data_IF_880011807788
#
_entry.id   IF_880011807788
#
_cell.length_a   1.000
_cell.length_b   1.000
_cell.length_c   1.000
_cell.angle_alpha   90.00
_cell.angle_beta   90.00
_cell.angle_gamma   90.00
#
_symmetry.space_group_name_H-M   'P 1'
#
loop_
_entity.id
_entity.type
_entity.pdbx_description
1 polymer ?
#
# COMPACT_ATOMS: atom_id res chain seq x y z
N UNK A 1 31.23 19.67 -27.71
CA UNK A 1 31.11 17.77 -27.85
C UNK A 1 31.33 17.76 -26.05
N UNK A 2 32.05 18.37 -25.08
CA UNK A 2 31.48 18.18 -23.97
C UNK A 2 30.49 18.09 -23.04
N UNK A 3 29.26 19.18 -23.59
CA UNK A 3 27.76 19.25 -23.18
C UNK A 3 27.41 17.69 -23.39
N UNK A 4 27.32 16.91 -24.79
CA UNK A 4 26.61 15.77 -25.15
C UNK A 4 27.34 14.69 -24.03
N UNK A 5 28.61 14.73 -24.02
CA UNK A 5 29.13 13.74 -22.60
C UNK A 5 28.36 14.10 -21.02
N UNK A 6 28.43 14.95 -21.16
CA UNK A 6 27.64 15.11 -19.83
C UNK A 6 26.47 15.17 -19.68
N UNK A 7 25.44 15.09 -21.25
CA UNK A 7 23.98 14.66 -21.05
C UNK A 7 23.64 13.33 -20.69
N UNK A 8 24.90 12.74 -21.87
CA UNK A 8 25.19 11.28 -21.48
C UNK A 8 25.09 10.53 -20.38
N UNK A 9 26.45 11.16 -19.49
CA UNK A 9 26.31 11.08 -18.30
C UNK A 9 25.18 10.73 -16.93
N UNK A 10 24.53 12.12 -17.24
CA UNK A 10 23.54 12.33 -16.49
C UNK A 10 22.26 11.20 -17.08
N UNK A 11 21.71 10.89 -18.43
CA UNK A 11 21.06 9.95 -18.45
C UNK A 11 21.09 8.50 -18.13
N UNK A 12 22.53 8.06 -18.46
CA UNK A 12 23.45 6.99 -17.45
C UNK A 12 22.99 7.07 -15.77
N UNK A 13 23.26 8.11 -15.38
CA UNK A 13 23.23 8.19 -13.70
C UNK A 13 21.25 8.00 -13.87
N UNK A 14 20.80 8.67 -14.12
CA UNK A 14 19.30 8.62 -14.40
C UNK A 14 18.92 7.34 -14.63
N UNK A 15 19.34 6.14 -15.60
CA UNK A 15 18.90 4.76 -15.46
C UNK A 15 19.48 3.91 -14.79
N UNK A 16 20.25 4.32 -14.12
CA UNK A 16 21.14 3.63 -12.62
C UNK A 16 20.22 3.77 -11.47
N UNK A 17 19.80 5.22 -11.14
CA UNK A 17 18.90 5.35 -10.08
C UNK A 17 17.75 4.89 -10.38
N UNK A 18 17.28 4.61 -11.74
CA UNK A 18 15.52 4.22 -11.91
C UNK A 18 15.87 2.48 -11.28
N UNK A 19 16.54 1.78 -12.08
CA UNK A 19 16.82 0.45 -11.81
C UNK A 19 16.97 0.07 -10.34
N UNK A 20 17.82 1.14 -9.58
CA UNK A 20 17.52 0.76 -8.25
C UNK A 20 16.69 0.99 -7.29
N UNK A 21 15.88 2.18 -7.63
CA UNK A 21 14.71 2.65 -6.82
C UNK A 21 13.64 1.69 -6.80
N UNK A 22 13.53 0.66 -7.52
CA UNK A 22 12.56 -0.04 -7.56
C UNK A 22 12.15 -0.41 -5.89
N UNK A 23 10.51 -0.49 -5.25
CA UNK A 23 10.25 -0.49 -3.97
C UNK A 23 10.43 -1.95 -4.02
N UNK A 24 10.76 -2.49 -2.92
CA UNK A 24 10.95 -3.71 -2.22
C UNK A 24 9.52 -4.26 -2.45
N UNK A 25 9.25 -5.87 -1.99
CA UNK A 25 8.31 -6.82 -2.02
C UNK A 25 7.74 -6.11 -0.56
N UNK A 26 8.58 -5.68 0.63
CA UNK A 26 7.94 -5.13 1.77
C UNK A 26 7.58 -4.14 1.73
N UNK A 27 8.50 -2.87 1.15
CA UNK A 27 7.72 -1.39 0.92
C UNK A 27 6.02 -1.35 0.14
N UNK A 28 5.66 -2.71 -0.70
CA UNK A 28 5.01 -2.94 -1.24
C UNK A 28 3.66 -3.73 0.02
N UNK A 29 4.19 -4.38 0.41
CA UNK A 29 3.24 -5.11 1.07
C UNK A 29 2.52 -4.24 3.02
N UNK A 30 3.49 -3.34 3.01
CA UNK A 30 3.03 -2.39 3.87
C UNK A 30 2.32 -1.32 3.81
N UNK A 31 2.55 -0.89 2.02
CA UNK A 31 1.85 0.12 1.46
C UNK A 31 0.33 -0.42 0.90
N UNK A 32 0.09 -1.64 0.69
CA UNK A 32 -1.14 -2.23 0.35
C UNK A 32 -1.92 -2.95 1.58
N UNK A 33 -1.00 -3.23 3.03
CA UNK A 33 -1.44 -3.25 4.02
C UNK A 33 -2.73 -1.89 4.56
N UNK A 34 -1.88 -0.44 4.09
CA UNK A 34 -2.49 0.77 4.91
C UNK A 34 -3.51 0.86 3.71
N UNK A 35 -3.57 0.67 2.63
CA UNK A 35 -4.89 0.89 1.54
C UNK A 35 -5.69 -0.23 1.75
N UNK A 36 -5.82 -1.19 2.34
CA UNK A 36 -6.78 -2.15 2.58
C UNK A 36 -7.19 -1.69 3.83
N UNK A 37 -6.42 -1.25 4.61
CA UNK A 37 -7.03 -0.88 6.35
C UNK A 37 -7.69 0.65 5.47
N UNK A 38 -7.20 1.76 4.89
CA UNK A 38 -7.89 2.67 4.54
C UNK A 38 -9.46 2.24 3.73
N UNK A 39 -9.65 1.57 2.81
CA UNK A 39 -10.57 1.23 2.13
C UNK A 39 -11.46 0.50 2.87
N UNK A 40 -11.57 -0.53 3.29
CA UNK A 40 -12.21 -1.28 4.15
C UNK A 40 -12.85 -0.14 5.17
N UNK A 41 -12.68 0.86 5.64
CA UNK A 41 -13.64 1.74 6.33
C UNK A 41 -13.32 2.13 8.12
N UNK A 42 -12.42 0.75 8.19
CA UNK A 42 -11.74 0.75 9.61
C UNK A 42 -11.39 2.08 10.27
N UNK A 43 -10.37 2.43 9.60
CA UNK A 43 -9.84 4.08 9.90
C UNK A 43 -10.53 4.81 10.19
N UNK A 44 -11.79 5.18 9.16
CA UNK A 44 -12.40 6.77 9.23
C UNK A 44 -13.47 6.14 10.14
N UNK A 45 -14.14 5.22 10.40
CA UNK A 45 -15.08 5.08 11.30
C UNK A 45 -14.14 4.71 12.80
N UNK A 46 -12.95 4.66 12.84
CA UNK A 46 -12.15 4.67 14.18
C UNK A 46 -12.05 6.45 14.23
N UNK A 47 -11.76 7.05 13.29
CA UNK A 47 -11.44 8.64 13.26
C UNK A 47 -12.79 9.54 13.30
N UNK A 48 -13.49 8.91 13.14
CA UNK A 48 -14.99 9.57 13.29
C UNK A 48 -15.71 9.78 14.82
N UNK A 49 -15.44 8.40 15.16
CA UNK A 49 -15.57 8.33 16.84
C UNK A 49 -14.75 9.23 17.38
N UNK A 50 -13.22 9.27 16.98
CA UNK A 50 -12.39 9.88 18.02
C UNK A 50 -13.22 11.35 17.66
N UNK A 51 -13.28 12.04 16.74
CA UNK A 51 -14.09 13.71 16.27
C UNK A 51 -15.26 13.81 17.56
N UNK A 52 -15.91 12.66 17.18
CA UNK A 52 -17.36 12.96 17.88
C UNK A 52 -17.29 13.14 19.36
N UNK A 53 -15.76 12.52 20.28
CA UNK A 53 -15.86 12.63 21.32
C UNK A 53 -14.49 12.51 22.19
N UNK A 54 -13.36 13.48 21.51
CA UNK A 54 -11.90 13.48 22.08
C UNK A 54 -11.39 13.18 23.24
N UNK A 55 -12.21 13.57 24.03
CA UNK A 55 -12.08 13.34 25.83
C UNK A 55 -12.85 12.15 26.04
N UNK A 56 -13.30 11.78 25.78
CA UNK A 56 -14.94 11.16 26.51
C UNK A 56 -14.14 9.26 26.26
N UNK A 57 -14.67 8.59 26.90
CA UNK A 57 -14.43 7.21 27.56
C UNK A 57 -14.19 6.15 25.42
N UNK A 58 -15.49 6.73 24.91
CA UNK A 58 -15.37 6.46 23.26
C UNK A 58 -14.41 6.88 22.46
N UNK A 59 -13.78 8.56 22.93
CA UNK A 59 -12.45 8.68 21.77
C UNK A 59 -11.09 7.79 22.37
N UNK A 60 -11.24 7.58 23.49
CA UNK A 60 -10.39 6.62 24.05
C UNK A 60 -10.11 5.37 23.54
N UNK A 61 -11.58 4.73 24.07
CA UNK A 61 -11.80 3.54 22.89
C UNK A 61 -10.95 3.13 21.26
N UNK A 62 -11.50 4.53 20.92
CA UNK A 62 -11.14 4.43 19.21
C UNK A 62 -9.70 4.68 19.49
N UNK A 63 -9.42 5.29 20.37
CA UNK A 63 -7.93 5.82 19.98
C UNK A 63 -7.31 4.43 20.47
N UNK A 64 -7.28 3.61 21.14
CA UNK A 64 -6.66 2.15 21.88
C UNK A 64 -7.39 1.35 20.75
N UNK A 65 -8.08 1.22 19.65
CA UNK A 65 -8.27 0.30 18.85
C UNK A 65 -7.94 0.66 17.45
N UNK A 66 -7.38 1.89 17.48
CA UNK A 66 -6.20 2.13 16.14
C UNK A 66 -5.24 2.12 16.77
N UNK A 67 -4.52 1.92 18.05
CA UNK A 67 -3.28 1.35 18.14
C UNK A 67 -3.76 0.07 18.08
N UNK A 68 -4.48 -0.58 18.82
CA UNK A 68 -4.72 -2.60 18.26
C UNK A 68 -4.52 -3.02 16.89
N UNK A 69 -5.70 -1.87 16.27
CA UNK A 69 -5.34 -2.44 14.78
C UNK A 69 -3.91 -1.97 13.75
N UNK A 70 -3.34 -1.25 14.20
CA UNK A 70 -1.89 -1.03 14.28
C UNK A 70 -0.75 -1.79 14.32
N UNK A 71 -1.31 -2.30 15.92
CA UNK A 71 -0.06 -3.33 16.61
C UNK A 71 -0.33 -4.72 16.37
N UNK A 72 -1.70 -4.78 15.92
CA UNK A 72 -1.76 -6.41 15.47
C UNK A 72 -2.41 -6.27 14.51
N UNK A 73 -3.38 -5.93 13.67
CA UNK A 73 -3.94 -6.22 12.35
C UNK A 73 -3.28 -6.09 11.35
N UNK A 74 -2.72 -4.66 11.35
CA UNK A 74 -1.61 -4.24 10.30
C UNK A 74 -0.27 -5.44 9.57
N UNK A 75 0.12 -6.19 11.11
CA UNK A 75 1.15 -7.10 11.06
C UNK A 75 0.58 -8.07 10.08
N UNK A 76 -0.58 -8.69 10.69
CA UNK A 76 -1.10 -9.76 9.99
C UNK A 76 -1.68 -9.69 8.84
N UNK A 77 -1.92 -8.73 8.51
CA UNK A 77 -2.42 -7.92 7.31
C UNK A 77 -1.25 -8.28 6.45
N UNK A 78 -0.17 -7.78 6.73
CA UNK A 78 1.15 -8.09 5.58
C UNK A 78 1.68 -9.24 5.80
N UNK A 79 1.64 -9.93 6.92
CA UNK A 79 1.83 -11.28 6.32
C UNK A 79 1.41 -12.14 5.45
N UNK A 80 0.29 -12.05 5.62
CA UNK A 80 -0.67 -12.38 4.39
C UNK A 80 -0.60 -11.49 3.11
N UNK A 81 -0.95 -10.78 3.16
CA UNK A 81 -0.62 -9.83 1.85
C UNK A 81 1.06 -10.13 1.20
N UNK A 82 1.72 -10.00 2.02
CA UNK A 82 3.05 -10.87 1.81
C UNK A 82 3.26 -12.32 1.16
N UNK A 83 2.57 -13.13 1.71
CA UNK A 83 2.64 -14.61 1.22
C UNK A 83 1.92 -14.75 0.09
N UNK A 84 0.93 -13.97 -0.19
CA UNK A 84 -0.09 -14.22 -1.56
C UNK A 84 0.30 -13.27 -2.55
N UNK A 85 1.78 -12.24 -2.34
CA UNK A 85 2.01 -11.13 -3.40
C UNK A 85 3.23 -11.76 -4.47
N UNK A 86 2.93 -12.27 -5.29
CA UNK A 86 4.04 -12.14 -5.89
C UNK A 86 4.76 -11.12 -7.25
N UNK A 87 5.84 -10.70 -6.62
CA UNK A 87 6.65 -10.09 -7.30
C UNK A 87 7.06 -10.56 -8.37
N UNK A 88 7.00 -9.47 -9.69
CA UNK A 88 8.17 -9.61 -10.88
C UNK A 88 8.63 -8.44 -11.18
N UNK A 89 9.69 -8.35 -11.38
CA UNK A 89 10.71 -7.32 -12.14
C UNK A 89 11.19 -7.19 -12.75
N UNK A 90 11.01 -5.88 -13.39
CA UNK A 90 11.82 -5.20 -14.76
C UNK A 90 12.15 -3.91 -14.71
N UNK A 91 13.35 -4.04 -15.68
CA UNK A 91 14.33 -2.91 -15.41
C UNK A 91 14.07 -1.60 -14.70
N UNK A 92 13.07 -1.41 -14.81
CA UNK A 92 12.65 0.53 -14.44
C UNK A 92 11.25 0.37 -13.76
N UNK A 93 10.93 -0.97 -13.04
CA UNK A 93 9.21 -1.32 -12.31
C UNK A 93 9.56 -2.41 -11.71
N UNK A 94 8.29 -2.37 -10.83
CA UNK A 94 8.32 -3.85 -10.32
C UNK A 94 6.55 -3.94 -10.47
N UNK A 95 6.41 -4.99 -11.09
CA UNK A 95 4.57 -5.18 -10.96
C UNK A 95 4.37 -6.46 -9.60
N UNK A 96 3.09 -6.03 -8.74
CA UNK A 96 2.84 -6.79 -7.64
C UNK A 96 1.33 -6.92 -7.45
N UNK A 97 1.67 -8.73 -7.98
CA UNK A 97 0.03 -8.86 -7.48
C UNK A 97 -0.38 -9.99 -6.57
N UNK A 98 -1.42 -9.15 -6.02
CA UNK A 98 -1.79 -10.16 -4.44
C UNK A 98 -3.18 -10.57 -5.06
N UNK A 99 -3.62 -12.00 -4.53
CA UNK A 99 -4.89 -12.34 -4.70
C UNK A 99 -5.17 -13.30 -3.66
N UNK A 100 -6.05 -13.48 -3.14
CA UNK A 100 -6.25 -13.97 -1.32
C UNK A 100 -7.77 -13.94 -1.27
N UNK A 101 -8.71 -15.02 -0.41
CA UNK A 101 -9.62 -15.03 -0.41
C UNK A 101 -9.85 -14.85 1.10
N UNK A 102 -10.74 -13.74 1.79
CA UNK A 102 -10.98 -13.98 3.14
C UNK A 102 -12.95 -14.01 3.19
N UNK A 103 -13.32 -15.65 3.75
CA UNK A 103 -14.45 -16.08 4.14
C UNK A 103 -15.66 -15.52 2.43
N UNK A 104 -16.08 -14.85 2.36
CA UNK A 104 -16.84 -15.02 0.73
C UNK A 104 -16.43 -14.14 -0.44
N UNK A 105 -15.16 -13.19 0.43
CA UNK A 105 -14.74 -12.23 -0.51
C UNK A 105 -13.32 -12.47 -1.27
N UNK A 106 -13.20 -12.41 -2.14
CA UNK A 106 -12.00 -12.33 -3.18
C UNK A 106 -11.56 -11.40 -2.89
N UNK A 107 -10.01 -10.59 -2.82
CA UNK A 107 -9.35 -9.58 -2.89
C UNK A 107 -8.05 -9.67 -3.70
N UNK A 108 -8.15 -9.11 -4.76
CA UNK A 108 -7.08 -9.02 -5.82
C UNK A 108 -6.73 -7.77 -6.13
N UNK A 109 -5.08 -7.54 -5.77
CA UNK A 109 -4.75 -5.82 -5.44
C UNK A 109 -3.65 -6.23 -7.04
N UNK A 110 -3.07 -5.22 -7.64
CA UNK A 110 -2.69 -5.54 -9.32
C UNK A 110 -1.79 -4.00 -8.81
N UNK A 111 -0.80 -4.11 -8.60
CA UNK A 111 -0.03 -2.22 -8.73
C UNK A 111 1.08 -2.49 -9.25
N UNK A 112 1.91 -1.85 -9.68
CA UNK A 112 3.18 -0.77 -10.53
C UNK A 112 4.09 -0.20 -9.33
N UNK A 113 5.37 -0.75 -9.27
CA UNK A 113 5.69 0.13 -8.36
C UNK A 113 7.10 0.66 -9.14
N UNK A 114 7.47 2.27 -9.35
CA UNK A 114 8.56 2.57 -9.74
C UNK A 114 9.30 3.37 -8.64
N UNK A 115 10.27 3.90 -8.71
CA UNK A 115 10.73 4.94 -7.92
C UNK A 115 10.32 5.16 -6.32
N UNK A 116 9.83 4.46 -5.84
CA UNK A 116 9.31 4.53 -4.50
C UNK A 116 8.08 5.08 -4.50
N UNK A 117 7.21 4.19 -5.90
CA UNK A 117 5.75 5.18 -6.15
C UNK A 117 4.92 3.68 -6.52
N UNK A 118 4.24 3.86 -5.79
CA UNK A 118 3.15 2.37 -6.11
C UNK A 118 1.88 3.18 -7.25
N UNK A 119 1.89 2.79 -8.06
CA UNK A 119 0.37 2.55 -8.81
C UNK A 119 -0.59 1.81 -9.05
N UNK A 120 -1.77 1.84 -8.60
CA UNK A 120 -2.46 0.67 -8.83
C UNK A 120 -3.16 0.68 -9.77
N UNK A 121 -3.46 -0.63 -10.60
CA UNK A 121 -3.91 -0.61 -11.59
C UNK A 121 -5.33 -1.56 -11.32
N UNK A 122 -5.79 -2.43 -10.34
CA UNK A 122 -6.50 -2.72 -9.50
C UNK A 122 -6.48 -3.15 -8.36
N UNK A 123 -7.58 -2.96 -7.89
CA UNK A 123 -7.85 -2.71 -6.32
C UNK A 123 -9.30 -3.20 -5.75
N UNK A 124 -9.60 -3.83 -4.74
CA UNK A 124 -11.10 -4.01 -5.00
C UNK A 124 -11.72 -3.00 -4.34
N UNK A 125 -13.02 -2.79 -4.91
CA UNK A 125 -13.79 -1.43 -5.07
C UNK A 125 -14.49 -1.55 -3.46
N UNK A 126 -14.47 0.16 -2.90
CA UNK A 126 -14.86 0.33 -1.44
C UNK A 126 -16.05 -0.15 -1.58
N UNK A 127 -16.16 -0.81 -0.41
CA UNK A 127 -17.50 -1.27 -0.01
C UNK A 127 -18.61 -0.41 0.06
N UNK A 128 -18.93 0.88 -0.03
CA UNK A 128 -19.64 2.35 -0.44
C UNK A 128 -20.02 2.15 -1.56
N UNK A 129 -18.98 1.67 -2.97
CA UNK A 129 -19.90 1.76 -3.98
C UNK A 129 -20.31 0.72 -4.67
N UNK A 130 -20.28 -0.77 -3.83
CA UNK A 130 -21.23 -1.52 -4.39
C UNK A 130 -22.66 -1.70 -3.44
N UNK A 131 -22.88 -0.32 -2.81
CA UNK A 131 -24.52 -0.63 -2.56
C UNK A 131 -25.31 0.54 -3.17
N UNK A 132 -24.82 1.07 -4.59
CA UNK A 132 -25.83 1.87 -5.33
C UNK A 132 -26.30 1.05 -6.56
#
# INVERSE_FOLDING_TARGET
MKRKYIIMALVVLLFVYLANSNPSKGEYTEWAAKQFMNRNDISKKLTEVEKEDPDGLVGELATIGKKLAKKYVEPQVDVLINHYTKRSDYIFFSTYKTEFTIGKENYKYVSIGFSHIFIPIEMPKKKDEAAN
#
